data_IF_367985822829
#
_entry.id   IF_367985822829
#
_cell.length_a   1.000
_cell.length_b   1.000
_cell.length_c   1.000
_cell.angle_alpha   90.00
_cell.angle_beta   90.00
_cell.angle_gamma   90.00
#
_symmetry.space_group_name_H-M   'P 1'
#
loop_
_entity.id
_entity.type
_entity.pdbx_description
1 polymer ?
#
# COMPACT_ATOMS: atom_id res chain seq x y z
N UNK A 1 0.45 29.17 3.07
CA UNK A 1 0.23 28.99 4.21
C UNK A 1 -1.35 28.41 4.46
N UNK A 2 -2.14 29.51 4.33
CA UNK A 2 -3.62 28.79 4.60
C UNK A 2 -4.16 27.66 3.53
N UNK A 3 -3.51 27.16 2.25
CA UNK A 3 -4.41 26.14 1.91
C UNK A 3 -3.98 24.71 2.70
N UNK A 4 -2.52 25.13 2.73
CA UNK A 4 -2.10 23.63 3.86
C UNK A 4 -2.91 23.30 5.26
N UNK A 5 -2.91 23.91 5.92
CA UNK A 5 -4.11 23.99 7.04
C UNK A 5 -5.78 23.56 6.66
N UNK A 6 -6.03 23.76 5.43
CA UNK A 6 -7.33 23.92 5.11
C UNK A 6 -7.20 21.98 4.51
N UNK A 7 -6.25 21.64 4.15
CA UNK A 7 -5.97 20.10 3.56
C UNK A 7 -6.01 19.82 4.87
N UNK A 8 -4.82 20.02 5.83
CA UNK A 8 -5.40 19.39 6.84
C UNK A 8 -6.48 19.19 7.77
N UNK A 9 -7.55 20.06 7.78
CA UNK A 9 -8.90 19.74 8.00
C UNK A 9 -9.83 19.41 7.38
N UNK A 10 -8.95 19.40 5.76
CA UNK A 10 -10.52 18.28 4.75
C UNK A 10 -10.03 16.99 5.17
N UNK A 11 -8.66 16.70 5.72
CA UNK A 11 -8.49 15.27 5.61
C UNK A 11 -9.05 14.42 7.06
N UNK A 12 -8.53 15.36 7.78
CA UNK A 12 -9.20 15.26 9.22
C UNK A 12 -10.40 14.78 9.61
N UNK A 13 -11.93 15.82 8.74
CA UNK A 13 -13.06 16.15 8.74
C UNK A 13 -13.17 14.28 7.50
N UNK A 14 -12.61 14.38 6.66
CA UNK A 14 -12.64 12.92 5.59
C UNK A 14 -12.55 11.78 7.12
N UNK A 15 -11.75 11.68 7.57
CA UNK A 15 -11.21 10.77 8.15
C UNK A 15 -12.42 10.18 9.56
N UNK A 16 -12.85 11.49 10.05
CA UNK A 16 -13.95 11.29 10.82
C UNK A 16 -15.25 10.85 10.37
N UNK A 17 -15.67 11.19 9.12
CA UNK A 17 -16.94 10.90 8.00
C UNK A 17 -16.45 9.89 7.33
N UNK A 18 -15.66 8.78 7.88
CA UNK A 18 -15.28 7.82 7.22
C UNK A 18 -15.51 8.32 5.14
N UNK A 19 -14.86 9.35 4.99
CA UNK A 19 -15.08 9.33 3.10
C UNK A 19 -13.52 8.87 2.52
N UNK A 20 -12.25 8.01 3.22
CA UNK A 20 -11.43 7.83 2.34
C UNK A 20 -11.90 5.98 2.31
N UNK A 21 -12.02 5.75 0.93
CA UNK A 21 -12.18 4.43 0.61
C UNK A 21 -11.07 4.02 -0.58
N UNK A 22 -11.10 2.76 -0.55
CA UNK A 22 -10.10 1.72 -1.57
C UNK A 22 -10.63 2.06 -3.29
N UNK A 23 -10.01 1.89 -3.98
CA UNK A 23 -10.18 1.86 -4.97
C UNK A 23 -9.14 1.03 -5.84
N UNK A 24 -9.68 -0.13 -6.30
CA UNK A 24 -9.09 -0.95 -7.03
C UNK A 24 -8.58 -1.07 -8.02
N UNK A 25 -7.16 -1.06 -8.72
CA UNK A 25 -6.83 -1.03 -9.70
C UNK A 25 -6.20 -2.43 -10.27
N UNK A 26 -6.60 -3.42 -10.95
CA UNK A 26 -6.47 -4.37 -11.58
C UNK A 26 -5.40 -5.03 -12.10
N UNK A 27 -4.62 -5.44 -11.75
CA UNK A 27 -3.23 -6.24 -12.13
C UNK A 27 -3.06 -7.89 -12.86
N UNK A 28 -2.62 -7.48 -14.07
CA UNK A 28 -2.94 -8.20 -15.33
C UNK A 28 -1.84 -9.52 -14.75
N UNK A 29 -2.09 -10.78 -14.69
CA UNK A 29 -0.95 -11.92 -14.54
C UNK A 29 -0.94 -12.06 -15.92
N UNK A 30 0.19 -12.02 -16.09
CA UNK A 30 0.94 -12.05 -18.14
C UNK A 30 1.02 -13.07 -18.57
N UNK A 31 0.92 -14.50 -17.07
CA UNK A 31 0.82 -16.02 -17.77
C UNK A 31 -0.48 -15.93 -18.18
N UNK A 32 -1.01 -16.37 -17.46
CA UNK A 32 -2.59 -16.71 -17.67
C UNK A 32 -3.65 -16.22 -18.15
N UNK A 33 -3.56 -14.25 -18.26
CA UNK A 33 -3.68 -13.63 -19.07
C UNK A 33 -5.09 -12.97 -18.03
N UNK A 34 -4.92 -13.54 -16.42
CA UNK A 34 -5.78 -12.97 -15.85
C UNK A 34 -5.72 -12.72 -15.07
N UNK A 35 -6.70 -11.58 -14.01
CA UNK A 35 -6.51 -10.61 -13.03
C UNK A 35 -7.44 -11.52 -11.80
N UNK A 36 -6.27 -11.87 -10.89
CA UNK A 36 -6.48 -12.38 -9.61
C UNK A 36 -6.38 -11.15 -8.57
N UNK A 37 -5.21 -10.65 -8.78
CA UNK A 37 -4.92 -9.28 -7.98
C UNK A 37 -5.24 -8.06 -8.36
N UNK A 38 -5.34 -7.21 -7.00
CA UNK A 38 -6.11 -5.95 -7.45
C UNK A 38 -4.78 -4.83 -6.04
N UNK A 39 -4.93 -3.70 -6.38
CA UNK A 39 -4.03 -2.40 -5.78
C UNK A 39 -5.55 -1.97 -4.78
N UNK A 40 -5.26 -1.34 -3.88
CA UNK A 40 -5.76 -1.29 -3.34
C UNK A 40 -5.28 0.44 -2.94
N UNK A 41 -5.83 1.42 -4.17
CA UNK A 41 -5.92 3.04 -4.23
C UNK A 41 -6.46 3.84 -3.22
N UNK A 42 -6.04 4.67 -2.05
CA UNK A 42 -7.01 4.99 -1.77
C UNK A 42 -7.56 6.60 -2.19
N UNK A 43 -8.63 7.05 -1.94
CA UNK A 43 -9.60 7.88 -2.43
C UNK A 43 -10.66 8.81 -1.51
N UNK A 44 -10.82 10.00 -1.10
CA UNK A 44 -10.87 10.44 -0.64
C UNK A 44 -11.81 11.20 -1.49
N UNK A 45 -13.49 11.29 -1.03
CA UNK A 45 -14.42 11.73 -1.25
C UNK A 45 -14.68 12.71 -0.57
N UNK A 46 -14.59 14.03 -1.35
CA UNK A 46 -14.61 15.54 -1.24
C UNK A 46 -16.65 15.75 -0.69
N UNK A 47 -16.42 16.96 -0.25
CA UNK A 47 -17.92 17.18 0.72
C UNK A 47 -19.10 17.37 -0.52
N UNK A 48 -18.32 17.28 -1.84
CA UNK A 48 -18.80 17.96 -3.03
C UNK A 48 -19.48 16.40 -3.32
N UNK A 49 -18.89 15.00 -3.40
CA UNK A 49 -19.10 14.18 -4.06
C UNK A 49 -18.40 13.80 -4.59
N UNK A 50 -17.11 15.09 -4.55
CA UNK A 50 -15.98 14.92 -5.92
C UNK A 50 -15.09 13.50 -5.24
N UNK A 51 -14.48 13.05 -6.40
CA UNK A 51 -12.95 12.18 -6.00
C UNK A 51 -11.83 12.91 -6.23
N UNK A 52 -10.93 13.17 -5.02
CA UNK A 52 -9.63 13.42 -4.54
C UNK A 52 -8.75 12.42 -4.90
N UNK A 53 -8.13 12.74 -5.81
CA UNK A 53 -6.44 11.71 -5.73
C UNK A 53 -5.49 11.34 -4.64
N UNK A 54 -4.79 10.87 -4.08
CA UNK A 54 -3.76 10.36 -3.42
C UNK A 54 -2.55 11.76 -3.58
N UNK A 55 -2.07 12.25 -4.54
CA UNK A 55 -1.18 13.23 -5.15
C UNK A 55 -1.83 14.54 -4.39
N UNK A 56 -2.95 14.80 -4.40
CA UNK A 56 -3.27 15.56 -3.74
C UNK A 56 -3.36 16.07 -1.97
N UNK A 57 -3.36 14.96 -1.44
CA UNK A 57 -3.70 14.79 0.29
C UNK A 57 -2.40 13.82 1.06
N UNK A 58 -1.58 13.04 0.18
CA UNK A 58 -0.84 12.17 0.68
C UNK A 58 0.48 12.76 1.04
N UNK A 59 1.23 13.51 0.81
CA UNK A 59 2.18 14.62 1.22
C UNK A 59 1.76 15.14 2.35
N UNK A 60 0.60 15.71 2.56
CA UNK A 60 0.08 16.50 3.29
C UNK A 60 0.00 15.34 4.48
N UNK A 61 -0.63 15.00 4.12
CA UNK A 61 -1.26 13.48 5.40
C UNK A 61 0.37 13.15 6.27
N UNK A 62 1.37 12.60 5.35
CA UNK A 62 2.36 12.47 5.98
C UNK A 62 3.08 13.60 7.02
N UNK A 63 3.57 14.74 6.23
CA UNK A 63 3.90 16.15 7.04
C UNK A 63 3.34 16.48 8.50
N UNK A 64 1.60 16.02 8.27
CA UNK A 64 1.05 15.84 10.00
C UNK A 64 1.23 14.90 10.49
N UNK A 65 1.89 13.66 10.12
CA UNK A 65 1.75 12.37 10.19
C UNK A 65 0.31 11.79 10.78
N UNK A 66 -0.35 12.15 10.05
CA UNK A 66 -1.67 11.65 9.73
C UNK A 66 -2.06 10.82 9.32
N UNK A 67 -1.33 10.20 7.69
CA UNK A 67 -1.39 9.11 7.04
C UNK A 67 -1.58 7.95 7.44
N UNK A 68 -0.66 7.19 8.11
CA UNK A 68 -0.85 6.30 9.26
C UNK A 68 -2.44 6.43 9.50
N UNK A 69 -3.62 6.85 9.66
CA UNK A 69 -4.86 6.84 9.61
C UNK A 69 -5.44 6.48 8.53
N UNK A 70 -5.19 7.14 7.48
CA UNK A 70 -6.04 6.99 6.30
C UNK A 70 -5.30 5.26 5.98
N UNK A 71 -4.32 4.82 6.13
CA UNK A 71 -3.99 3.64 6.10
C UNK A 71 -4.43 2.61 6.55
N UNK A 72 -4.32 2.75 7.57
CA UNK A 72 -5.61 2.10 9.05
C UNK A 72 -7.13 2.33 8.45
N UNK A 73 -7.46 2.71 7.75
CA UNK A 73 -8.93 3.06 6.91
C UNK A 73 -8.94 2.18 5.95
N UNK A 74 -8.26 2.48 5.43
CA UNK A 74 -7.85 1.34 3.56
C UNK A 74 -7.38 -0.12 3.54
N UNK A 75 -6.95 -0.02 4.47
CA UNK A 75 -6.50 -1.97 5.14
C UNK A 75 -7.86 -2.69 5.56
N UNK A 76 -8.27 -2.02 6.35
CA UNK A 76 -9.52 -2.52 7.09
C UNK A 76 -10.80 -2.55 5.86
N UNK A 77 -10.77 -1.72 5.01
CA UNK A 77 -11.84 -1.82 4.19
C UNK A 77 -11.45 -2.82 2.87
N UNK A 78 -10.13 -2.96 2.44
CA UNK A 78 -9.95 -4.12 1.45
C UNK A 78 -10.20 -5.32 2.74
N UNK A 79 -9.60 -5.57 3.64
CA UNK A 79 -9.94 -6.76 4.25
C UNK A 79 -11.12 -7.11 4.35
N UNK A 80 -11.94 -6.22 4.47
CA UNK A 80 -13.78 -6.33 4.81
C UNK A 80 -13.92 -6.96 2.64
N UNK A 81 -13.57 -5.52 2.62
CA UNK A 81 -13.58 -6.59 0.57
C UNK A 81 -13.12 -7.91 0.20
N UNK A 82 -11.92 -8.19 0.64
CA UNK A 82 -11.27 -9.55 0.56
C UNK A 82 -12.28 -10.77 0.69
N UNK A 83 -12.46 -10.65 2.55
CA UNK A 83 -13.24 -11.57 2.89
C UNK A 83 -14.72 -11.81 2.65
N UNK A 84 -15.81 -10.62 1.90
CA UNK A 84 -16.50 -10.48 0.67
C UNK A 84 -16.49 -11.16 -0.12
N UNK A 85 -15.46 -10.98 -0.89
CA UNK A 85 -15.02 -11.74 -2.30
C UNK A 85 -14.70 -13.10 -2.18
N UNK A 86 -14.21 -13.89 -1.38
CA UNK A 86 -14.10 -15.21 -0.64
C UNK A 86 -15.26 -15.76 -0.20
N UNK A 87 -16.14 -15.38 0.62
CA UNK A 87 -17.49 -15.56 0.61
C UNK A 87 -18.18 -16.02 -0.80
N UNK A 88 -18.24 -15.40 -1.82
CA UNK A 88 -18.59 -15.19 -3.27
C UNK A 88 -17.80 -16.18 -3.73
N UNK A 89 -16.79 -16.96 -3.16
CA UNK A 89 -16.15 -17.82 -4.09
C UNK A 89 -15.33 -17.03 -5.25
N UNK A 90 -15.14 -16.14 -4.76
CA UNK A 90 -13.92 -15.55 -6.11
C UNK A 90 -12.42 -15.17 -5.34
N UNK A 91 -11.82 -15.62 -5.06
CA UNK A 91 -10.66 -15.53 -4.40
C UNK A 91 -9.86 -14.70 -5.12
N UNK A 92 -9.65 -13.34 -4.40
CA UNK A 92 -8.82 -12.13 -4.81
C UNK A 92 -7.53 -11.86 -3.91
N UNK A 93 -6.64 -11.54 -4.37
CA UNK A 93 -5.37 -10.90 -3.72
C UNK A 93 -5.35 -9.35 -3.61
N UNK A 94 -5.37 -8.89 -2.54
CA UNK A 94 -5.10 -7.30 -2.85
C UNK A 94 -4.14 -6.49 -2.01
N UNK A 95 -3.22 -6.07 -2.35
CA UNK A 95 -2.21 -4.93 -2.43
C UNK A 95 -2.65 -3.93 -2.16
N UNK A 96 -1.69 -3.35 -0.94
CA UNK A 96 -2.63 -2.08 0.30
C UNK A 96 -0.89 -1.24 0.51
N UNK A 97 -0.62 0.00 -0.07
CA UNK A 97 0.30 0.51 0.09
C UNK A 97 0.67 0.95 2.04
N UNK A 98 1.86 1.18 2.34
CA UNK A 98 1.79 1.56 4.03
C UNK A 98 3.08 2.74 3.75
N UNK A 99 2.47 3.82 4.42
CA UNK A 99 3.97 4.80 4.76
C UNK A 99 4.96 4.08 5.01
N UNK A 100 6.34 4.96 5.21
CA UNK A 100 7.44 4.61 5.53
C UNK A 100 7.56 4.77 6.79
N UNK A 101 6.74 5.93 7.48
CA UNK A 101 6.31 6.13 8.59
C UNK A 101 6.29 4.77 9.78
N UNK A 102 5.24 4.09 8.85
CA UNK A 102 4.17 2.84 9.59
C UNK A 102 5.82 1.73 10.11
N UNK A 103 6.70 2.28 9.36
CA UNK A 103 7.69 0.42 9.21
C UNK A 103 8.11 0.88 10.99
N UNK A 104 8.20 -0.07 11.60
CA UNK A 104 8.60 0.22 13.53
C UNK A 104 7.10 0.27 14.03
N UNK A 105 6.06 0.10 13.64
CA UNK A 105 5.28 0.83 14.28
C UNK A 105 4.58 -0.62 14.85
N UNK A 106 4.84 -0.86 16.11
CA UNK A 106 3.98 -2.24 16.90
C UNK A 106 2.61 -2.09 16.57
N UNK A 107 1.67 -0.73 17.00
CA UNK A 107 0.31 -0.86 16.35
C UNK A 107 -0.33 -1.22 15.64
N UNK A 108 0.64 -1.02 14.22
CA UNK A 108 -0.32 -1.37 13.03
C UNK A 108 0.22 -2.86 13.02
N UNK A 109 0.67 -3.38 13.76
CA UNK A 109 1.34 -4.72 13.52
C UNK A 109 -0.38 -5.21 13.95
N UNK A 110 -0.35 -5.14 15.38
CA UNK A 110 -1.56 -5.52 16.56
C UNK A 110 -2.85 -5.07 15.66
N UNK A 111 -2.75 -3.78 15.20
CA UNK A 111 -3.82 -3.71 14.24
C UNK A 111 -4.37 -4.54 12.96
N UNK A 112 -3.19 -5.09 12.39
CA UNK A 112 -3.24 -5.80 11.45
C UNK A 112 -3.88 -6.86 11.71
N UNK A 113 -3.55 -7.38 12.81
CA UNK A 113 -3.30 -9.01 13.33
C UNK A 113 -5.09 -8.99 13.94
N UNK A 114 -5.44 -7.71 14.98
CA UNK A 114 -7.07 -7.42 14.97
C UNK A 114 -7.94 -7.95 13.81
N UNK A 115 -7.64 -7.40 12.99
CA UNK A 115 -8.65 -6.90 11.42
C UNK A 115 -8.56 -7.72 10.69
N UNK A 116 -7.52 -8.72 10.71
CA UNK A 116 -7.59 -10.15 10.18
C UNK A 116 -8.57 -11.10 10.66
N UNK A 117 -8.46 -10.86 12.21
CA UNK A 117 -9.59 -11.94 12.78
C UNK A 117 -10.94 -11.28 12.60
N UNK A 118 -10.79 -10.03 12.73
CA UNK A 118 -12.44 -9.53 12.71
C UNK A 118 -12.81 -9.79 11.38
N UNK A 119 -12.39 -9.20 10.71
CA UNK A 119 -12.80 -9.10 8.95
C UNK A 119 -13.25 -10.76 8.76
N UNK A 120 -12.23 -11.45 8.58
CA UNK A 120 -12.02 -13.03 8.47
C UNK A 120 -11.24 -13.27 7.06
N UNK A 121 -10.58 -12.23 6.47
CA UNK A 121 -10.44 -12.05 5.65
C UNK A 121 -8.59 -13.26 5.71
N UNK A 122 -8.35 -13.70 4.59
CA UNK A 122 -6.96 -15.23 4.19
C UNK A 122 -5.87 -13.76 4.21
N UNK A 123 -5.04 -13.93 5.56
CA UNK A 123 -3.49 -13.23 5.14
C UNK A 123 -3.20 -13.87 4.13
N UNK A 124 -3.17 -14.77 3.38
CA UNK A 124 -2.29 -15.29 1.88
C UNK A 124 -2.91 -14.10 0.68
N UNK A 125 -4.10 -13.68 0.92
CA UNK A 125 -4.33 -13.48 0.03
C UNK A 125 -4.38 -11.56 0.36
N UNK A 126 -3.27 -10.96 1.53
CA UNK A 126 -3.00 -9.51 1.89
C UNK A 126 -1.44 -9.24 1.25
N UNK A 127 -1.04 -8.39 0.44
CA UNK A 127 -0.03 -7.95 0.46
C UNK A 127 -0.31 -6.21 0.90
N UNK A 128 1.55 -6.26 1.74
CA UNK A 128 1.41 -4.77 1.88
C UNK A 128 2.73 -4.70 1.43
N UNK A 129 2.29 -3.21 0.67
CA UNK A 129 3.52 -2.32 -0.45
C UNK A 129 4.42 -1.19 0.26
N UNK A 130 5.60 -1.05 0.28
CA UNK A 130 6.46 0.08 0.88
C UNK A 130 7.05 0.37 -0.54
N UNK A 131 7.51 1.27 -0.40
CA UNK A 131 8.50 2.17 -1.50
C UNK A 131 10.10 1.73 -0.72
N UNK A 132 10.62 1.56 -2.17
CA UNK A 132 12.22 1.46 -1.62
C UNK A 132 12.78 2.39 -1.21
N UNK A 133 12.41 2.96 -1.42
CA UNK A 133 13.28 4.72 -0.12
C UNK A 133 12.79 4.45 1.10
N UNK A 134 11.62 4.28 1.64
CA UNK A 134 11.03 3.67 2.83
C UNK A 134 11.95 2.37 3.25
N UNK A 135 12.36 1.66 2.61
CA UNK A 135 12.85 0.03 3.13
C UNK A 135 14.11 0.49 3.46
N UNK A 136 14.88 1.13 2.32
CA UNK A 136 16.29 1.64 2.86
C UNK A 136 16.61 2.74 3.81
N UNK A 137 15.92 3.59 4.25
CA UNK A 137 15.74 4.44 5.34
C UNK A 137 16.18 3.99 6.84
N UNK A 138 15.33 2.81 6.53
CA UNK A 138 15.21 2.41 8.24
C UNK A 138 15.46 0.52 7.78
N UNK A 139 16.22 -0.22 7.32
CA UNK A 139 16.48 -1.78 6.85
C UNK A 139 16.13 -2.75 8.03
N UNK A 140 16.66 -2.12 9.18
CA UNK A 140 16.57 -2.81 10.26
C UNK A 140 14.65 -3.25 10.95
N UNK A 141 14.40 -1.66 10.86
CA UNK A 141 12.98 -1.74 10.90
C UNK A 141 12.12 -2.13 10.22
N UNK A 142 12.11 -2.19 8.43
CA UNK A 142 11.90 -2.76 8.03
C UNK A 142 11.87 -4.34 7.60
N UNK A 143 12.73 -4.63 7.62
CA UNK A 143 13.05 -6.50 8.04
C UNK A 143 12.32 -7.33 9.41
N UNK A 144 11.96 -6.25 10.30
CA UNK A 144 11.61 -7.02 11.21
C UNK A 144 10.08 -6.90 11.28
N UNK A 145 9.57 -5.72 10.75
CA UNK A 145 8.19 -5.50 9.84
C UNK A 145 7.86 -6.86 9.34
N UNK A 146 8.79 -6.75 8.08
CA UNK A 146 8.05 -7.63 7.10
C UNK A 146 7.66 -9.37 7.67
N UNK A 147 9.12 -9.52 8.17
CA UNK A 147 8.93 -10.50 8.84
C UNK A 147 7.86 -11.04 10.14
N UNK A 148 7.20 -9.89 10.30
CA UNK A 148 5.94 -9.89 11.47
C UNK A 148 4.93 -10.17 10.58
N UNK A 149 4.32 -9.25 9.39
CA UNK A 149 3.66 -9.80 8.40
C UNK A 149 3.63 -11.02 7.92
N UNK A 150 4.77 -11.24 7.52
CA UNK A 150 4.76 -12.66 6.91
C UNK A 150 4.58 -14.18 7.90
N UNK A 151 4.94 -13.60 9.05
CA UNK A 151 4.21 -14.78 10.36
C UNK A 151 2.96 -14.48 10.50
N UNK A 152 2.40 -13.62 10.22
CA UNK A 152 0.69 -13.39 9.76
C UNK A 152 0.58 -14.17 8.76
N UNK A 153 0.83 -14.80 7.69
CA UNK A 153 0.71 -15.50 6.79
C UNK A 153 0.84 -13.77 5.11
N UNK A 154 0.94 -13.12 5.80
CA UNK A 154 0.43 -11.73 4.49
C UNK A 154 1.97 -11.91 3.95
N UNK A 155 1.34 -11.15 2.11
CA UNK A 155 2.75 -10.99 1.30
C UNK A 155 3.15 -9.74 1.54
N UNK A 156 4.60 -9.70 1.04
CA UNK A 156 4.84 -8.09 1.30
C UNK A 156 5.67 -8.00 -0.26
N UNK A 157 5.60 -6.63 -0.47
CA UNK A 157 6.05 -5.74 -1.66
C UNK A 157 6.80 -4.66 -1.97
N UNK A 158 8.02 -4.32 -2.62
CA UNK A 158 8.82 -3.29 -2.68
C UNK A 158 8.20 -2.77 -3.98
N UNK A 159 7.81 -1.35 -3.37
CA UNK A 159 7.41 -0.63 -4.67
C UNK A 159 8.35 0.20 -5.20
N UNK A 160 8.29 1.41 -6.41
CA UNK A 160 8.98 1.92 -7.21
C UNK A 160 10.31 1.69 -7.27
N UNK A 161 10.69 0.08 -7.47
CA UNK A 161 11.98 -0.33 -7.59
C UNK A 161 12.71 0.30 -8.71
N UNK A 162 14.21 0.75 -8.36
CA UNK A 162 15.10 0.68 -9.52
C UNK A 162 15.55 2.54 -9.39
N UNK A 163 14.29 3.26 -8.59
CA UNK A 163 14.93 4.52 -8.24
C UNK A 163 15.65 5.03 -7.21
N UNK A 164 15.90 4.11 -6.22
CA UNK A 164 16.93 4.09 -5.07
C UNK A 164 18.52 3.94 -5.54
N UNK A 165 19.06 3.60 -4.86
CA UNK A 165 20.48 3.07 -4.51
C UNK A 165 20.56 1.27 -3.60
N UNK A 166 19.32 0.32 -4.35
CA UNK A 166 19.04 -0.53 -3.86
C UNK A 166 19.94 -1.58 -4.59
N UNK A 167 20.59 -2.28 -3.60
CA UNK A 167 21.67 -3.69 -4.05
C UNK A 167 20.89 -4.70 -3.60
N UNK A 168 20.91 -5.73 -4.38
CA UNK A 168 20.53 -7.28 -4.25
C UNK A 168 20.74 -7.75 -2.90
N UNK A 169 21.71 -7.38 -2.08
CA UNK A 169 21.80 -7.76 -0.78
C UNK A 169 20.84 -7.52 0.36
N UNK A 170 20.20 -5.65 -0.06
CA UNK A 170 18.82 -5.78 0.63
C UNK A 170 17.40 -6.02 0.18
N UNK A 171 17.20 -6.36 -0.76
CA UNK A 171 16.25 -7.44 -1.17
C UNK A 171 16.33 -8.86 -0.28
N UNK A 172 17.60 -9.39 -0.27
CA UNK A 172 17.59 -11.04 0.02
C UNK A 172 17.50 -10.82 1.84
N UNK A 173 18.16 -9.62 2.64
CA UNK A 173 17.36 -9.23 3.39
C UNK A 173 15.80 -9.00 3.72
N UNK A 174 15.52 -8.30 2.97
CA UNK A 174 13.89 -7.61 3.44
C UNK A 174 12.35 -9.27 2.65
N UNK A 175 13.35 -9.87 1.89
CA UNK A 175 12.77 -11.57 1.93
C UNK A 175 11.33 -10.97 1.45
N UNK A 176 11.21 -9.90 0.16
CA UNK A 176 10.00 -9.78 -0.31
C UNK A 176 9.94 -10.17 -1.18
N UNK A 177 8.17 -10.24 -1.35
CA UNK A 177 7.51 -11.99 -2.47
C UNK A 177 6.98 -11.04 -3.63
N UNK A 178 7.14 -9.80 -4.11
CA UNK A 178 7.20 -9.27 -4.75
C UNK A 178 8.07 -7.42 -5.16
N UNK A 179 8.32 -7.32 -6.60
CA UNK A 179 8.71 -6.11 -6.72
C UNK A 179 8.17 -5.30 -7.70
N UNK A 180 7.78 -4.34 -7.60
CA UNK A 180 7.14 -3.49 -8.34
C UNK A 180 7.80 -2.44 -8.76
N UNK A 181 8.89 -2.45 -10.42
CA UNK A 181 9.28 -1.71 -11.09
C UNK A 181 8.33 -0.30 -11.40
N UNK A 182 9.45 0.62 -10.92
CA UNK A 182 8.84 1.95 -11.40
C UNK A 182 8.48 2.27 -12.29
N UNK A 183 7.62 2.82 -12.94
CA UNK A 183 6.68 3.41 -14.22
C UNK A 183 8.46 4.19 -15.43
N UNK A 184 8.81 4.94 -14.51
CA UNK A 184 10.04 5.53 -15.35
C UNK A 184 10.79 4.50 -16.39
N UNK A 185 10.90 3.37 -15.69
CA UNK A 185 11.77 2.40 -16.59
C UNK A 185 10.86 2.11 -17.78
N UNK A 186 9.40 1.87 -17.45
CA UNK A 186 8.48 1.51 -18.01
C UNK A 186 8.36 2.12 -19.49
N UNK A 187 8.10 3.21 -19.12
CA UNK A 187 7.63 4.70 -20.16
C UNK A 187 8.77 4.65 -21.38
N UNK A 188 9.91 4.75 -20.87
CA UNK A 188 10.61 4.94 -22.08
C UNK A 188 11.11 3.78 -22.56
N UNK A 189 11.25 2.52 -22.30
CA UNK A 189 11.54 1.36 -22.96
C UNK A 189 11.53 0.79 -24.29
N UNK A 190 10.68 1.86 -24.86
CA UNK A 190 10.97 1.95 -26.37
C UNK A 190 11.77 2.81 -27.04
N UNK A 191 12.28 3.70 -25.96
CA UNK A 191 13.12 4.49 -26.78
C UNK A 191 14.67 4.97 -26.19
N UNK A 192 14.85 3.93 -24.95
CA UNK A 192 15.84 3.70 -23.87
C UNK A 192 16.53 2.28 -24.00
N UNK A 193 17.39 2.38 -24.90
CA UNK A 193 18.68 1.06 -24.81
C UNK A 193 18.92 0.74 -23.82
N UNK A 194 19.06 1.76 -22.21
CA UNK A 194 19.77 1.17 -20.96
C UNK A 194 18.30 0.41 -20.20
N UNK A 195 17.34 1.06 -20.81
CA UNK A 195 16.21 0.57 -19.95
C UNK A 195 15.76 -1.16 -20.75
N UNK A 196 16.20 -1.61 -21.74
CA UNK A 196 15.91 -2.78 -22.19
C UNK A 196 16.59 -3.55 -22.10
N UNK A 197 17.77 -3.73 -21.59
CA UNK A 197 19.05 -4.88 -20.64
C UNK A 197 18.66 -4.86 -19.36
#
# INVERSE_FOLDING_TARGET
>A
MHSRLSWKEKITHGLKEDRFNPWFQPILDLETGTVHHYEALARLVGEDGKIILPGSFIDIAERFCIVGLIDRMIIEKTMRKQSEMMKKGVPLSFAMNLSGKDLGDTDLLDFIKVKITETNADPRSLVFEITETAAIGDLEKATRFVRALKELGCHFSLDDFGVGFTSFTYLKELQVDFIKIDGSFIKKLHESHEDQV
#
